data_IF_167370945308
#
_entry.id   IF_167370945308
#
_cell.length_a   1.000
_cell.length_b   1.000
_cell.length_c   1.000
_cell.angle_alpha   90.00
_cell.angle_beta   90.00
_cell.angle_gamma   90.00
#
_symmetry.space_group_name_H-M   'P 1'
#
loop_
_entity.id
_entity.type
_entity.pdbx_description
1 polymer ?
#
# COMPACT_ATOMS: atom_id res chain seq x y z
N UNK A 1 31.64 -5.72 6.30
CA UNK A 1 31.51 -7.33 7.01
C UNK A 1 30.23 -7.26 6.44
N UNK A 2 29.52 -8.51 5.55
CA UNK A 2 28.19 -9.28 5.26
C UNK A 2 27.97 -9.37 6.29
N UNK A 3 26.04 -9.10 6.21
CA UNK A 3 25.78 -9.58 7.93
C UNK A 3 24.55 -10.25 7.12
N UNK A 4 24.01 -11.46 7.37
CA UNK A 4 22.73 -12.12 7.04
C UNK A 4 21.48 -11.88 8.35
N UNK A 5 20.70 -11.75 7.61
CA UNK A 5 19.68 -10.74 8.36
C UNK A 5 17.86 -11.54 7.83
N UNK A 6 17.77 -12.26 8.82
CA UNK A 6 16.80 -13.07 8.44
C UNK A 6 15.62 -12.35 9.30
N UNK A 7 14.50 -11.95 8.35
CA UNK A 7 13.54 -11.41 8.71
C UNK A 7 12.42 -12.37 9.63
N UNK A 8 11.98 -11.67 10.61
CA UNK A 8 11.26 -12.32 11.35
C UNK A 8 9.45 -12.17 10.57
N UNK A 9 8.74 -13.15 11.37
CA UNK A 9 7.48 -13.65 11.01
C UNK A 9 6.61 -12.45 11.29
N UNK A 10 5.84 -11.40 10.27
CA UNK A 10 5.35 -10.96 10.72
C UNK A 10 6.02 -9.34 10.21
N UNK A 11 6.98 -9.41 9.94
CA UNK A 11 7.39 -7.85 9.57
C UNK A 11 6.65 -6.87 8.65
N UNK A 12 6.32 -5.46 9.19
CA UNK A 12 5.63 -4.89 8.11
C UNK A 12 5.73 -4.79 6.56
N UNK A 13 6.82 -4.17 6.58
CA UNK A 13 7.74 -4.02 5.31
C UNK A 13 9.01 -2.97 5.62
N UNK A 14 9.97 -3.31 4.74
CA UNK A 14 11.29 -2.88 4.56
C UNK A 14 11.49 -2.15 3.24
N UNK A 15 11.69 -0.80 2.93
CA UNK A 15 11.25 0.04 1.53
C UNK A 15 12.92 -0.04 1.61
N UNK A 16 13.68 -0.18 -0.05
CA UNK A 16 14.51 0.30 -0.31
C UNK A 16 14.58 1.01 -1.51
N UNK A 17 15.57 1.29 -2.13
CA UNK A 17 15.65 2.50 -3.23
C UNK A 17 17.07 1.81 -4.54
N UNK A 18 16.76 1.86 -5.94
CA UNK A 18 17.49 2.22 -6.68
C UNK A 18 18.61 3.14 -6.43
N UNK A 19 19.78 2.38 -6.26
CA UNK A 19 20.51 3.05 -6.26
C UNK A 19 22.18 2.85 -7.28
N UNK A 20 22.20 3.28 -8.37
CA UNK A 20 22.77 3.35 -9.43
C UNK A 20 23.49 1.68 -9.54
N UNK A 21 22.06 0.39 -9.26
CA UNK A 21 22.11 -0.39 -9.42
C UNK A 21 22.35 -1.26 -8.27
N UNK A 22 22.54 -0.51 -6.94
CA UNK A 22 22.39 -0.77 -5.51
C UNK A 22 21.34 -0.56 -4.85
N UNK A 23 20.62 -2.15 -4.07
CA UNK A 23 19.22 -1.73 -3.24
C UNK A 23 19.92 -1.41 -2.13
N UNK A 24 19.97 0.18 -1.71
CA UNK A 24 20.37 0.43 -0.51
C UNK A 24 18.55 0.86 0.25
N UNK A 25 18.81 0.60 1.63
CA UNK A 25 17.53 0.40 2.23
C UNK A 25 17.16 1.91 2.55
N UNK A 26 15.67 2.48 2.60
CA UNK A 26 15.34 3.13 2.52
C UNK A 26 14.60 4.09 3.88
N UNK A 27 14.01 2.84 4.30
CA UNK A 27 13.02 2.89 5.33
C UNK A 27 12.95 1.78 6.13
N UNK A 28 13.58 1.58 7.67
CA UNK A 28 13.31 0.44 8.32
C UNK A 28 11.71 0.55 9.00
N UNK A 29 11.18 -0.10 9.34
CA UNK A 29 10.06 0.14 9.75
C UNK A 29 9.85 -0.35 11.17
N UNK A 30 9.62 0.44 12.33
CA UNK A 30 9.46 0.59 13.49
C UNK A 30 8.45 -0.14 14.02
N UNK A 31 8.73 -1.26 15.32
CA UNK A 31 7.78 -1.99 15.66
C UNK A 31 6.39 -1.44 15.87
N UNK A 32 5.37 -1.91 15.32
CA UNK A 32 3.77 -0.88 14.95
C UNK A 32 3.78 -0.61 16.48
N UNK A 33 2.74 1.00 15.94
CA UNK A 33 2.17 0.98 16.82
C UNK A 33 0.91 0.88 17.71
N UNK A 34 0.67 -0.83 18.25
CA UNK A 34 0.50 -1.13 19.27
C UNK A 34 0.66 -1.60 20.46
N UNK A 35 2.03 -1.28 20.66
CA UNK A 35 2.46 -1.31 22.22
C UNK A 35 2.34 0.04 22.68
N UNK A 36 1.85 0.01 23.51
CA UNK A 36 2.22 1.38 24.29
C UNK A 36 3.22 2.33 24.55
N UNK A 37 4.46 1.54 24.04
CA UNK A 37 5.58 2.22 24.11
C UNK A 37 5.90 3.14 22.85
N UNK A 38 5.01 3.37 22.24
CA UNK A 38 5.44 4.10 20.26
C UNK A 38 5.93 5.35 20.61
N UNK A 39 6.88 5.93 20.30
CA UNK A 39 7.53 7.17 20.09
C UNK A 39 8.81 7.02 19.85
N UNK A 40 10.27 8.04 19.91
CA UNK A 40 11.68 7.98 19.90
C UNK A 40 12.67 6.63 19.75
N UNK A 41 11.74 6.18 20.99
CA UNK A 41 12.57 4.65 21.45
C UNK A 41 11.76 3.27 21.05
N UNK A 42 11.13 3.23 19.79
CA UNK A 42 10.68 2.40 19.40
C UNK A 42 11.62 1.45 18.92
N UNK A 43 11.78 0.38 18.97
CA UNK A 43 13.00 -0.59 18.55
C UNK A 43 12.84 -0.82 17.14
N UNK A 44 13.64 -0.83 16.25
CA UNK A 44 13.28 -1.58 14.38
C UNK A 44 12.76 -2.83 14.94
N UNK A 45 11.59 -3.46 13.43
CA UNK A 45 11.15 -4.53 13.45
C UNK A 45 11.84 -5.26 13.19
N UNK A 46 13.07 -4.86 12.18
CA UNK A 46 14.59 -5.60 11.72
C UNK A 46 15.67 -5.34 12.38
N UNK A 47 16.53 -6.29 13.62
CA UNK A 47 17.33 -5.65 14.04
C UNK A 47 18.73 -6.16 13.18
N UNK A 48 19.83 -5.27 13.19
CA UNK A 48 20.86 -4.93 12.13
C UNK A 48 20.84 -4.44 11.54
N UNK A 49 19.85 -4.06 10.60
CA UNK A 49 19.25 -3.53 9.60
C UNK A 49 18.97 -2.09 9.25
N UNK A 50 19.55 -0.65 9.20
CA UNK A 50 19.55 0.43 9.11
C UNK A 50 19.41 1.51 7.45
N UNK A 51 18.39 2.34 7.73
CA UNK A 51 18.54 3.39 6.67
C UNK A 51 20.07 3.55 5.57
N UNK A 52 20.44 3.47 4.34
CA UNK A 52 22.07 3.50 4.05
C UNK A 52 22.71 1.93 3.87
N UNK A 53 22.17 1.26 5.19
CA UNK A 53 22.06 -0.13 4.51
C UNK A 53 22.29 -1.24 2.79
N UNK A 54 22.93 -1.62 2.61
CA UNK A 54 23.22 -2.00 0.82
C UNK A 54 22.75 -3.58 0.71
N UNK A 55 21.29 -3.87 0.37
CA UNK A 55 20.66 -5.38 0.42
C UNK A 55 21.23 -5.67 -0.73
N UNK A 56 22.74 -6.47 -0.74
CA UNK A 56 23.11 -7.66 -2.06
C UNK A 56 22.95 -8.94 -1.99
N UNK A 57 21.91 -9.48 -1.20
CA UNK A 57 21.48 -10.52 -1.29
C UNK A 57 20.31 -11.02 -0.87
N UNK A 58 19.54 -11.51 -1.14
CA UNK A 58 17.92 -12.23 -0.57
C UNK A 58 18.04 -13.49 -1.28
N UNK A 59 17.59 -14.14 0.16
CA UNK A 59 17.34 -15.78 -0.03
C UNK A 59 19.23 -16.35 -0.79
N UNK A 60 19.60 -15.44 -1.04
CA UNK A 60 21.33 -16.31 -1.14
C UNK A 60 21.27 -15.50 -3.07
N UNK A 61 20.40 -15.04 -2.98
CA UNK A 61 20.52 -14.29 -4.66
C UNK A 61 20.57 -12.74 -4.75
N UNK A 62 21.10 -12.20 -5.71
CA UNK A 62 21.32 -10.77 -5.90
C UNK A 62 19.59 -10.34 -6.48
N UNK A 63 19.71 -8.68 -5.81
CA UNK A 63 18.14 -8.93 -6.20
C UNK A 63 17.87 -8.65 -7.87
N UNK A 64 19.07 -8.58 -8.55
CA UNK A 64 18.67 -8.59 -10.14
C UNK A 64 18.21 -10.29 -10.16
N UNK A 65 19.24 -11.15 -9.61
CA UNK A 65 19.16 -12.54 -10.15
C UNK A 65 17.76 -12.86 -9.72
N UNK A 66 17.34 -12.75 -7.93
CA UNK A 66 16.05 -13.07 -7.77
C UNK A 66 14.83 -12.44 -8.76
N UNK A 67 15.28 -11.47 -9.42
CA UNK A 67 14.24 -11.25 -10.47
C UNK A 67 14.36 -11.90 -11.43
N UNK A 68 14.96 -12.55 -11.90
CA UNK A 68 15.28 -13.54 -12.93
C UNK A 68 14.24 -14.94 -12.89
N UNK A 69 14.46 -14.81 -11.60
CA UNK A 69 13.89 -16.04 -10.72
C UNK A 69 12.76 -16.16 -10.25
N UNK A 70 11.98 -14.90 -10.23
CA UNK A 70 10.80 -14.86 -9.93
C UNK A 70 9.68 -14.24 -11.77
N UNK A 71 10.67 -14.07 -12.66
CA UNK A 71 10.07 -14.41 -13.99
C UNK A 71 10.05 -15.76 -14.83
N UNK A 72 10.81 -16.89 -14.12
CA UNK A 72 11.44 -17.97 -14.81
C UNK A 72 10.21 -19.24 -14.80
N UNK A 73 9.72 -19.73 -15.94
CA UNK A 73 8.84 -20.78 -15.57
C UNK A 73 8.97 -21.73 -14.73
N UNK A 74 8.16 -22.25 -13.80
CA UNK A 74 8.58 -23.49 -13.23
C UNK A 74 9.31 -23.25 -11.90
N UNK A 75 10.34 -22.42 -12.03
CA UNK A 75 11.02 -21.28 -11.33
C UNK A 75 9.94 -21.67 -9.65
N UNK A 76 10.38 -21.96 -8.32
CA UNK A 76 10.19 -22.04 -7.21
C UNK A 76 9.43 -20.61 -6.43
N UNK A 77 9.91 -19.72 -7.23
CA UNK A 77 9.33 -18.41 -7.17
C UNK A 77 8.50 -17.76 -7.78
N UNK A 78 8.52 -18.37 -9.08
CA UNK A 78 7.56 -18.31 -10.28
C UNK A 78 6.31 -18.98 -9.60
N UNK A 79 5.08 -18.41 -9.02
CA UNK A 79 3.64 -18.84 -9.15
C UNK A 79 2.93 -18.92 -10.14
N UNK A 80 3.12 -18.59 -11.26
CA UNK A 80 2.76 -18.91 -12.88
C UNK A 80 2.18 -20.49 -12.99
N UNK A 81 3.03 -20.98 -12.73
CA UNK A 81 2.96 -22.89 -13.52
C UNK A 81 2.06 -23.55 -11.74
N UNK A 82 2.01 -22.87 -11.00
CA UNK A 82 0.84 -23.14 -9.73
C UNK A 82 -0.05 -22.85 -9.78
N UNK A 83 -0.56 -21.54 -10.37
CA UNK A 83 -1.83 -20.55 -10.88
C UNK A 83 -2.71 -21.93 -11.46
N UNK A 84 -4.37 -21.53 -11.35
CA UNK A 84 -5.17 -22.25 -11.83
C UNK A 84 -6.49 -21.53 -12.63
N UNK A 85 -5.82 -21.54 -14.39
CA UNK A 85 -5.29 -22.43 -15.03
C UNK A 85 -4.07 -21.94 -14.89
N UNK A 86 -2.71 -23.16 -15.29
CA UNK A 86 -1.55 -22.62 -15.66
C UNK A 86 -1.41 -21.23 -16.31
N UNK A 87 -0.62 -20.44 -16.79
CA UNK A 87 -0.17 -19.33 -17.11
C UNK A 87 1.18 -19.16 -17.76
N UNK A 88 1.42 -18.18 -19.28
CA UNK A 88 2.88 -17.90 -18.82
C UNK A 88 3.38 -16.80 -18.09
N UNK A 89 4.32 -16.55 -17.72
CA UNK A 89 4.69 -15.59 -16.82
C UNK A 89 4.92 -14.00 -17.78
N UNK A 90 3.88 -13.46 -16.70
CA UNK A 90 3.37 -11.60 -17.42
C UNK A 90 2.06 -11.53 -18.17
N UNK A 91 1.28 -12.56 -18.45
CA UNK A 91 0.25 -12.82 -18.96
C UNK A 91 -1.19 -12.32 -18.35
N UNK A 92 -1.24 -12.73 -16.89
CA UNK A 92 -2.06 -12.53 -16.04
C UNK A 92 -2.40 -10.98 -15.48
N UNK A 93 -3.10 -10.04 -16.19
CA UNK A 93 -3.54 -8.92 -15.36
C UNK A 93 -3.74 -8.69 -13.88
N UNK A 94 -3.51 -7.60 -13.56
CA UNK A 94 -3.56 -6.63 -12.02
C UNK A 94 -5.29 -7.38 -11.54
N UNK A 95 -6.20 -6.60 -12.58
CA UNK A 95 -7.68 -7.30 -12.27
C UNK A 95 -8.22 -9.07 -12.24
N UNK A 96 -7.41 -9.54 -12.37
CA UNK A 96 -7.37 -11.64 -12.30
C UNK A 96 -7.59 -11.27 -11.05
N UNK A 97 -8.38 -12.32 -10.79
CA UNK A 97 -8.91 -12.74 -9.29
C UNK A 97 -8.61 -14.45 -9.25
N UNK A 98 -7.87 -14.87 -8.93
CA UNK A 98 -6.56 -14.04 -7.67
C UNK A 98 -5.28 -13.73 -8.63
N UNK A 99 -4.85 -12.95 -7.66
CA UNK A 99 -3.76 -11.80 -8.83
C UNK A 99 -2.48 -12.88 -8.23
N UNK A 100 -2.03 -13.25 -9.97
CA UNK A 100 -0.77 -13.97 -10.16
C UNK A 100 0.51 -12.93 -9.50
N UNK A 101 1.60 -13.78 -8.06
CA UNK A 101 1.76 -12.52 -7.51
C UNK A 101 3.41 -12.54 -8.33
N UNK A 102 4.06 -13.44 -9.08
CA UNK A 102 4.76 -13.67 -10.09
C UNK A 102 4.66 -12.49 -11.78
N UNK A 103 3.61 -12.53 -12.29
CA UNK A 103 2.99 -11.37 -13.24
C UNK A 103 3.07 -10.12 -12.24
N UNK A 104 2.35 -10.19 -11.07
CA UNK A 104 2.23 -8.28 -11.01
C UNK A 104 3.72 -7.98 -10.60
N UNK A 105 4.59 -8.95 -10.01
CA UNK A 105 6.41 -8.47 -9.84
C UNK A 105 6.64 -7.84 -11.32
N UNK A 106 6.17 -8.80 -12.44
CA UNK A 106 6.60 -8.90 -13.37
C UNK A 106 6.61 -6.96 -14.33
N UNK A 107 4.91 -6.89 -14.01
CA UNK A 107 4.48 -5.81 -14.06
C UNK A 107 5.04 -4.69 -13.74
N UNK A 108 4.95 -4.42 -12.81
CA UNK A 108 5.59 -3.41 -11.36
C UNK A 108 7.31 -3.34 -11.72
N UNK A 109 7.78 -4.39 -11.90
CA UNK A 109 9.44 -4.37 -12.46
C UNK A 109 9.76 -3.37 -14.07
N UNK A 110 8.56 -3.83 -14.77
CA UNK A 110 8.55 -2.96 -16.01
C UNK A 110 8.34 -1.17 -16.30
N UNK A 111 7.25 -1.01 -14.52
CA UNK A 111 6.40 0.18 -15.00
C UNK A 111 7.41 0.84 -14.01
N UNK A 112 7.86 0.35 -12.61
CA UNK A 112 8.23 1.25 -11.41
C UNK A 112 9.47 1.01 -11.26
N UNK A 113 9.94 -0.06 -11.64
CA UNK A 113 11.67 -0.28 -11.28
C UNK A 113 11.65 -1.74 -10.00
N UNK A 114 12.95 -2.51 -9.99
CA UNK A 114 13.25 -3.07 -9.59
C UNK A 114 13.05 -3.20 -8.16
N UNK A 115 13.30 -2.10 -7.55
CA UNK A 115 13.08 -1.83 -6.01
C UNK A 115 11.43 -1.59 -5.35
N UNK A 116 10.72 -1.00 -6.28
CA UNK A 116 9.02 -1.51 -5.75
C UNK A 116 8.77 -2.60 -6.48
N UNK A 117 9.19 -3.43 -7.34
CA UNK A 117 8.67 -4.57 -7.42
C UNK A 117 9.04 -5.50 -6.47
N UNK A 118 10.13 -4.91 -6.50
CA UNK A 118 10.51 -6.43 -4.82
C UNK A 118 10.14 -6.22 -3.89
N UNK A 119 10.37 -5.11 -3.59
CA UNK A 119 9.32 -4.29 -1.57
C UNK A 119 8.07 -5.43 -1.92
N UNK A 120 6.88 -5.08 -3.04
CA UNK A 120 5.66 -5.83 -3.27
C UNK A 120 5.81 -6.66 -3.33
N UNK A 121 6.75 -7.53 -4.42
CA UNK A 121 6.75 -9.09 -3.93
C UNK A 121 7.12 -9.68 -2.48
N UNK A 122 7.87 -8.97 -1.76
CA UNK A 122 8.31 -9.31 -0.91
C UNK A 122 7.31 -9.39 0.52
N UNK A 123 6.62 -8.45 0.63
CA UNK A 123 5.58 -8.35 1.24
C UNK A 123 4.23 -9.65 1.02
N UNK A 124 4.09 -9.83 0.13
CA UNK A 124 2.93 -11.24 -0.60
C UNK A 124 3.66 -12.22 -0.12
N UNK A 125 5.02 -12.57 -0.51
CA UNK A 125 5.67 -13.91 -0.02
C UNK A 125 6.11 -14.46 0.93
N UNK A 126 6.24 -12.93 1.98
CA UNK A 126 6.89 -13.82 3.57
C UNK A 126 5.95 -14.31 4.03
N UNK A 127 5.11 -14.65 4.00
CA UNK A 127 4.25 -15.50 4.61
C UNK A 127 4.39 -16.82 4.57
N UNK A 128 4.68 -17.26 2.95
CA UNK A 128 5.32 -18.60 2.51
C UNK A 128 6.41 -19.27 2.38
N UNK A 129 7.52 -17.84 2.16
CA UNK A 129 8.85 -17.85 2.51
C UNK A 129 9.56 -17.16 3.33
N UNK A 130 10.68 -18.11 4.09
CA UNK A 130 11.32 -17.38 5.37
C UNK A 130 11.99 -16.24 4.23
N UNK A 131 12.54 -15.15 4.40
CA UNK A 131 13.38 -14.07 3.94
C UNK A 131 14.28 -13.99 4.76
N UNK A 132 15.88 -14.41 4.10
CA UNK A 132 17.23 -13.94 4.36
C UNK A 132 17.72 -12.99 3.80
N UNK A 133 18.12 -11.68 4.55
CA UNK A 133 18.71 -10.96 3.54
C UNK A 133 20.27 -10.54 4.07
N UNK A 134 21.27 -10.53 2.77
CA UNK A 134 22.40 -10.38 3.43
C UNK A 134 22.70 -8.66 2.70
N UNK A 135 23.39 -8.11 3.96
CA UNK A 135 23.34 -6.57 3.61
C UNK A 135 24.90 -6.23 4.31
N UNK A 136 24.99 -5.33 3.05
CA UNK A 136 26.48 -4.27 4.38
C UNK A 136 25.86 -3.67 4.49
N UNK A 137 26.37 -3.49 5.38
CA UNK A 137 26.44 -1.69 6.20
C UNK A 137 26.68 -0.27 5.55
N UNK A 138 26.28 0.58 5.72
CA UNK A 138 26.85 1.54 5.07
C UNK A 138 28.37 1.72 5.34
N UNK A 139 29.06 1.50 4.53
CA UNK A 139 30.58 1.96 4.58
C UNK A 139 30.83 3.89 4.51
N UNK A 140 31.12 3.83 5.68
CA UNK A 140 31.30 5.19 5.76
C UNK A 140 31.61 6.49 4.50
N UNK A 141 31.91 5.46 3.13
CA UNK A 141 32.22 6.02 2.04
C UNK A 141 30.81 7.07 1.96
N UNK A 142 30.77 8.46 1.85
CA UNK A 142 30.51 9.38 1.46
C UNK A 142 30.07 10.37 2.35
N UNK A 143 31.56 11.24 3.24
CA UNK A 143 31.15 12.49 3.30
C UNK A 143 31.55 13.22 1.98
N UNK A 144 30.55 13.24 1.06
CA UNK A 144 30.58 13.49 -0.28
C UNK A 144 29.90 14.86 0.11
N UNK A 145 30.67 15.64 -0.08
CA UNK A 145 30.62 17.30 -0.13
C UNK A 145 29.32 17.56 -1.57
N UNK A 146 28.20 18.04 -1.79
CA UNK A 146 26.93 18.45 -2.54
C UNK A 146 28.36 18.83 -3.55
N UNK A 147 28.63 18.06 -4.94
CA UNK A 147 29.52 18.70 -6.10
C UNK A 147 28.22 19.46 -6.53
N UNK A 148 29.24 21.23 -6.25
CA UNK A 148 29.32 21.93 -7.66
C UNK A 148 29.28 21.11 -9.11
N UNK A 149 28.14 21.36 -9.82
CA UNK A 149 28.24 20.73 -11.08
C UNK A 149 29.56 21.28 -12.07
N UNK A 150 30.10 20.71 -11.97
CA UNK A 150 31.06 20.34 -13.82
C UNK A 150 30.66 19.30 -14.26
N UNK A 151 30.43 19.70 -15.96
CA UNK A 151 30.09 18.81 -16.63
C UNK A 151 30.80 17.33 -16.74
N UNK A 152 30.23 16.30 -16.69
CA UNK A 152 31.04 14.43 -17.08
C UNK A 152 31.67 14.81 -18.23
N UNK A 153 32.45 14.36 -18.76
CA UNK A 153 33.55 13.57 -19.33
C UNK A 153 33.24 12.24 -19.19
N UNK A 154 32.64 11.29 -20.14
CA UNK A 154 33.16 10.14 -20.75
C UNK A 154 33.79 9.37 -19.42
N UNK A 155 32.26 8.43 -18.73
CA UNK A 155 32.48 6.90 -17.80
C UNK A 155 32.40 6.15 -18.91
N UNK A 156 32.70 4.75 -19.19
CA UNK A 156 32.26 3.49 -19.88
C UNK A 156 30.73 2.89 -19.03
N UNK A 157 30.23 2.47 -20.85
CA UNK A 157 28.64 2.45 -20.22
C UNK A 157 28.88 0.96 -19.84
N UNK A 158 28.33 0.47 -18.86
CA UNK A 158 27.96 -0.62 -18.51
C UNK A 158 26.46 -0.85 -19.22
N UNK A 159 26.10 -1.97 -20.27
CA UNK A 159 25.03 -2.45 -20.75
C UNK A 159 24.08 -2.55 -19.82
N UNK A 160 22.92 -1.75 -19.62
CA UNK A 160 21.95 -2.12 -19.37
C UNK A 160 20.82 -3.13 -20.06
N UNK A 161 21.15 -4.23 -19.74
CA UNK A 161 20.50 -5.26 -21.29
C UNK A 161 19.18 -5.30 -20.07
N UNK A 162 17.73 -4.83 -21.25
CA UNK A 162 16.63 -5.01 -20.35
C UNK A 162 16.25 -6.73 -20.61
N UNK A 163 15.56 -6.99 -19.42
CA UNK A 163 14.92 -8.53 -19.38
C UNK A 163 14.08 -8.60 -21.13
N UNK A 164 15.21 -9.58 -21.71
CA UNK A 164 14.27 -9.50 -23.26
C UNK A 164 13.21 -10.93 -22.37
N UNK A 165 11.75 -10.89 -21.92
CA UNK A 165 10.94 -11.43 -21.77
C UNK A 165 10.70 -12.36 -23.33
N UNK A 166 11.08 -13.90 -23.94
CA UNK A 166 10.96 -13.95 -25.23
C UNK A 166 9.65 -14.63 -25.04
N UNK A 167 8.91 -13.69 -25.43
CA UNK A 167 7.34 -13.91 -25.31
C UNK A 167 7.51 -14.52 -27.39
N UNK A 168 6.05 -15.41 -26.85
CA UNK A 168 6.18 -16.12 -28.03
C UNK A 168 5.21 -15.41 -28.75
N UNK A 169 6.09 -15.15 -30.37
CA UNK A 169 5.33 -13.81 -30.71
C UNK A 169 3.99 -14.39 -32.03
N UNK A 170 2.33 -14.34 -30.79
CA UNK A 170 1.44 -14.06 -31.99
C UNK A 170 1.29 -12.78 -31.92
N UNK A 171 0.10 -12.75 -32.47
CA UNK A 171 -0.46 -11.53 -33.57
C UNK A 171 -1.49 -10.90 -32.92
N UNK A 172 -1.04 -9.87 -32.27
CA UNK A 172 -1.78 -8.88 -31.19
C UNK A 172 -2.38 -7.43 -32.33
N UNK A 173 -3.70 -7.08 -32.43
CA UNK A 173 -3.86 -6.39 -33.32
C UNK A 173 -3.94 -4.92 -32.86
N UNK A 174 -3.44 -3.87 -33.45
CA UNK A 174 -2.92 -2.50 -33.40
C UNK A 174 -3.73 -1.70 -32.44
N UNK A 175 -3.93 -1.13 -30.88
CA UNK A 175 -4.66 -0.42 -30.83
C UNK A 175 -3.66 0.79 -30.60
N UNK A 176 -3.71 2.46 -31.19
CA UNK A 176 -2.98 3.77 -31.21
C UNK A 176 -3.62 4.13 -29.40
N UNK A 177 -2.22 4.64 -29.17
CA UNK A 177 -2.59 5.41 -27.56
C UNK A 177 -1.95 6.41 -28.09
N UNK A 178 -2.61 7.84 -27.40
CA UNK A 178 -2.12 9.31 -27.28
C UNK A 178 -0.47 9.10 -27.02
N UNK A 179 0.26 10.22 -26.90
CA UNK A 179 1.18 10.55 -25.95
C UNK A 179 1.06 12.07 -24.89
N UNK A 180 1.71 11.45 -23.75
CA UNK A 180 2.33 13.04 -23.31
C UNK A 180 1.31 12.84 -22.51
N UNK A 181 2.31 12.65 -20.93
CA UNK A 181 2.81 14.61 -20.73
C UNK A 181 3.69 13.43 -18.90
N UNK A 182 4.86 14.15 -18.84
CA UNK A 182 6.04 14.14 -17.78
C UNK A 182 5.91 15.07 -16.59
N UNK A 183 5.56 15.49 -15.90
CA UNK A 183 5.50 16.33 -14.59
C UNK A 183 6.28 16.09 -13.53
N UNK A 184 7.68 16.22 -13.13
CA UNK A 184 8.26 15.42 -11.69
C UNK A 184 7.59 15.83 -10.80
N UNK A 185 7.65 14.34 -10.18
CA UNK A 185 6.99 14.42 -8.53
C UNK A 185 7.87 14.70 -7.35
N UNK A 186 8.02 14.98 -6.53
CA UNK A 186 9.10 15.38 -5.36
C UNK A 186 8.46 14.87 -4.41
N UNK A 187 8.56 13.98 -3.56
CA UNK A 187 8.35 13.47 -2.39
C UNK A 187 9.22 13.65 -1.30
N UNK A 188 8.49 14.60 0.27
CA UNK A 188 9.14 14.93 0.94
C UNK A 188 9.15 16.98 1.38
N UNK A 189 8.14 16.88 2.28
CA UNK A 189 8.49 18.10 2.83
C UNK A 189 8.42 17.32 4.01
N UNK A 190 9.21 17.28 5.35
CA UNK A 190 8.78 17.07 6.49
C UNK A 190 7.60 18.34 7.09
N UNK A 191 6.24 17.99 7.47
CA UNK A 191 5.62 18.89 8.30
C UNK A 191 6.25 19.66 9.61
N UNK A 192 6.54 20.90 9.47
CA UNK A 192 6.77 22.30 10.44
C UNK A 192 6.40 21.73 11.05
N UNK A 193 6.51 22.05 12.92
CA UNK A 193 6.01 21.80 14.12
C UNK A 193 5.35 23.51 14.53
N UNK A 194 4.28 23.20 14.22
CA UNK A 194 3.53 24.60 14.47
C UNK A 194 2.74 24.54 15.79
N UNK A 195 3.36 25.38 16.63
CA UNK A 195 3.10 25.38 18.47
C UNK A 195 1.54 25.93 18.39
N UNK A 196 0.98 25.44 19.21
CA UNK A 196 -0.31 25.90 19.84
C UNK A 196 -0.27 26.53 20.50
N UNK A 197 -0.79 27.88 20.41
CA UNK A 197 -1.69 28.40 21.41
C UNK A 197 -2.40 28.08 22.02
N UNK A 198 -3.27 27.79 22.95
CA UNK A 198 -4.70 27.54 23.69
C UNK A 198 -5.10 29.20 23.78
N UNK A 199 -6.14 28.70 23.62
CA UNK A 199 -7.22 30.08 23.49
C UNK A 199 -8.37 29.58 24.35
N UNK A 200 -8.96 29.85 25.67
CA UNK A 200 -9.98 29.01 26.22
C UNK A 200 -11.14 29.98 25.81
N UNK A 201 -12.08 29.30 24.80
CA UNK A 201 -13.32 29.34 25.17
C UNK A 201 -14.47 28.49 25.58
N UNK A 202 -15.42 29.45 26.16
CA UNK A 202 -15.96 28.40 26.99
C UNK A 202 -16.98 27.50 26.46
N UNK A 203 -17.69 26.15 26.66
CA UNK A 203 -18.54 25.72 25.96
C UNK A 203 -19.75 25.78 26.38
N UNK A 204 -20.74 25.55 25.24
CA UNK A 204 -22.08 25.40 25.53
C UNK A 204 -22.66 24.28 25.29
N UNK A 205 -23.52 23.72 26.72
CA UNK A 205 -23.57 22.22 27.07
C UNK A 205 -25.23 22.73 25.84
N UNK A 206 -24.89 21.69 24.70
CA UNK A 206 -26.12 21.55 23.92
C UNK A 206 -25.74 19.71 23.84
N UNK A 207 -26.88 19.36 25.05
CA UNK A 207 -27.15 17.68 25.10
C UNK A 207 -28.14 17.03 23.67
N UNK A 208 -28.07 17.67 22.61
CA UNK A 208 -29.02 17.11 21.57
C UNK A 208 -28.18 15.65 20.65
N UNK A 209 -28.77 14.73 21.48
CA UNK A 209 -28.28 13.36 20.93
C UNK A 209 -28.86 13.35 19.10
N UNK A 210 -28.04 13.48 19.05
CA UNK A 210 -27.66 13.02 17.28
C UNK A 210 -28.16 12.27 16.70
N UNK A 211 -29.45 12.21 16.51
CA UNK A 211 -30.21 10.75 16.01
C UNK A 211 -29.56 10.12 14.45
N UNK A 212 -28.88 8.61 14.59
CA UNK A 212 -28.60 7.99 13.75
C UNK A 212 -29.82 8.39 12.45
N UNK A 213 -29.20 8.45 11.23
CA UNK A 213 -29.89 8.74 10.55
C UNK A 213 -30.52 7.19 9.72
N UNK A 214 -31.63 7.36 8.81
CA UNK A 214 -32.29 6.07 8.25
C UNK A 214 -31.30 4.95 7.51
N UNK A 215 -31.63 4.04 7.36
CA UNK A 215 -30.59 2.97 6.56
C UNK A 215 -30.77 3.04 5.49
N UNK A 216 -30.04 3.32 4.22
CA UNK A 216 -30.00 3.54 3.08
C UNK A 216 -29.84 1.87 2.05
N UNK A 217 -30.13 1.63 1.34
CA UNK A 217 -29.88 -0.15 0.50
C UNK A 217 -29.71 1.08 -0.86
N UNK A 218 -28.20 0.05 -0.71
CA UNK A 218 -27.30 0.51 -2.61
C UNK A 218 -27.83 -0.72 -3.35
N UNK A 219 -27.31 -0.74 -4.83
CA UNK A 219 -27.17 -1.32 -5.54
C UNK A 219 -25.87 -2.63 -5.00
N UNK A 220 -26.82 -4.11 -5.15
CA UNK A 220 -25.91 -5.03 -4.72
C UNK A 220 -26.02 -5.25 -3.46
N UNK A 221 -26.66 -4.51 -2.49
CA UNK A 221 -27.02 -5.33 -0.96
C UNK A 221 -26.22 -4.84 -0.25
N UNK A 222 -25.15 -3.67 -0.77
CA UNK A 222 -24.62 -2.60 0.09
C UNK A 222 -25.31 -1.52 0.99
N UNK A 223 -25.35 -1.41 2.11
CA UNK A 223 -26.43 -0.23 2.56
C UNK A 223 -25.34 0.85 3.66
N UNK A 224 -26.06 1.57 3.62
CA UNK A 224 -25.02 2.54 4.42
C UNK A 224 -26.18 3.51 5.62
N UNK A 225 -25.67 3.92 6.76
CA UNK A 225 -26.39 4.81 7.94
C UNK A 225 -25.43 6.09 8.24
N UNK A 226 -26.12 7.43 7.89
CA UNK A 226 -25.55 8.52 8.46
C UNK A 226 -25.23 8.60 9.92
N UNK A 227 -23.83 8.65 10.19
CA UNK A 227 -23.68 8.99 11.52
C UNK A 227 -23.28 10.59 12.32
N UNK A 228 -23.58 10.86 13.40
CA UNK A 228 -23.43 11.83 13.39
C UNK A 228 -22.02 12.51 13.39
N UNK A 229 -21.91 13.70 12.98
CA UNK A 229 -20.61 14.49 12.73
C UNK A 229 -19.59 14.72 13.39
N UNK A 230 -18.29 14.25 14.09
CA UNK A 230 -17.57 14.77 15.15
C UNK A 230 -17.12 15.69 15.34
N UNK A 231 -17.39 16.76 14.28
CA UNK A 231 -16.87 18.30 14.14
C UNK A 231 -17.62 19.37 13.32
N UNK A 232 -16.94 20.37 12.88
CA UNK A 232 -17.19 20.70 12.32
C UNK A 232 -17.44 20.03 10.87
N UNK A 233 -19.12 20.71 10.17
CA UNK A 233 -19.22 19.64 8.68
C UNK A 233 -18.94 21.15 7.77
N UNK A 234 -18.20 21.47 6.74
CA UNK A 234 -18.02 22.18 5.73
C UNK A 234 -19.16 21.98 4.96
N UNK A 235 -19.44 23.32 4.40
CA UNK A 235 -20.28 23.71 3.22
C UNK A 235 -19.43 23.49 1.88
N UNK A 236 -19.34 21.82 1.69
CA UNK A 236 -18.51 22.27 -0.07
C UNK A 236 -19.58 20.82 -0.64
N UNK A 237 -18.98 20.60 -1.63
CA UNK A 237 -19.55 19.79 -2.95
C UNK A 237 -19.31 18.12 -2.22
N UNK A 238 -20.62 17.64 -2.34
CA UNK A 238 -20.44 15.95 -1.85
C UNK A 238 -19.61 15.42 -2.29
N UNK A 239 -18.59 14.46 -2.46
CA UNK A 239 -17.82 13.34 -2.92
C UNK A 239 -18.83 12.01 -4.47
N UNK A 240 -18.47 12.48 -5.61
CA UNK A 240 -18.48 12.05 -6.33
C UNK A 240 -17.92 10.92 -7.25
N UNK A 241 -18.56 10.41 -8.16
CA UNK A 241 -17.68 9.04 -8.78
C UNK A 241 -16.53 9.88 -9.51
N UNK A 242 -15.06 9.91 -9.48
CA UNK A 242 -14.42 9.90 -9.90
C UNK A 242 -13.46 11.26 -9.13
N UNK A 243 -14.53 11.97 -8.36
CA UNK A 243 -13.24 13.00 -7.02
C UNK A 243 -12.28 12.34 -6.69
N UNK A 244 -11.59 12.73 -6.22
CA UNK A 244 -10.42 12.59 -5.15
C UNK A 244 -11.03 12.58 -3.80
N UNK A 245 -10.86 11.42 -2.95
CA UNK A 245 -11.23 11.34 -1.10
C UNK A 245 -10.33 11.09 -0.91
N UNK A 246 -9.95 12.10 0.69
CA UNK A 246 -9.26 11.79 1.80
C UNK A 246 -10.09 11.02 2.96
N UNK A 247 -9.82 9.50 3.14
CA UNK A 247 -11.04 9.55 4.59
C UNK A 247 -10.38 8.71 5.35
N UNK A 248 -10.44 8.62 6.93
CA UNK A 248 -10.44 8.02 7.52
C UNK A 248 -11.54 6.76 7.83
N UNK A 249 -11.28 5.44 8.17
CA UNK A 249 -11.70 4.25 8.27
C UNK A 249 -11.87 3.61 9.54
N UNK A 250 -12.80 2.80 10.03
CA UNK A 250 -12.78 2.35 11.04
C UNK A 250 -13.05 0.44 10.54
N UNK A 251 -12.68 -0.57 10.31
CA UNK A 251 -13.51 -1.61 9.97
C UNK A 251 -13.84 -2.65 11.14
N UNK A 252 -14.99 -3.13 11.69
CA UNK A 252 -15.17 -3.97 12.56
C UNK A 252 -16.03 -5.41 11.45
N UNK A 253 -16.46 -6.67 12.63
CA UNK A 253 -17.43 -6.86 12.36
C UNK A 253 -18.46 -7.25 13.40
N UNK A 254 -19.54 -8.01 14.09
CA UNK A 254 -19.93 -8.00 15.07
C UNK A 254 -19.67 -9.56 15.86
N UNK A 255 -19.10 -9.13 16.57
CA UNK A 255 -18.62 -10.38 17.31
C UNK A 255 -19.81 -11.03 18.63
N UNK A 256 -19.28 -11.54 19.20
CA UNK A 256 -20.06 -12.19 20.36
C UNK A 256 -20.73 -11.14 21.36
N UNK A 257 -21.93 -11.34 21.30
CA UNK A 257 -22.80 -10.22 22.35
C UNK A 257 -22.40 -9.02 21.49
N UNK A 258 -22.77 -8.48 20.68
CA UNK A 258 -23.14 -7.53 19.82
C UNK A 258 -22.06 -6.23 20.35
N UNK A 259 -20.85 -7.00 20.73
CA UNK A 259 -19.57 -6.07 20.91
C UNK A 259 -19.05 -5.70 19.45
N UNK A 260 -18.88 -4.84 18.57
CA UNK A 260 -17.76 -4.96 17.54
C UNK A 260 -16.48 -4.79 17.35
N UNK A 261 -16.19 -5.82 16.91
CA UNK A 261 -14.71 -6.08 17.20
C UNK A 261 -14.20 -5.59 15.97
N UNK A 262 -13.21 -4.46 16.57
CA UNK A 262 -12.34 -3.87 15.30
C UNK A 262 -11.31 -5.15 14.92
N UNK A 263 -11.34 -4.99 13.18
CA UNK A 263 -10.23 -5.57 12.47
C UNK A 263 -9.43 -4.62 12.43
N UNK A 264 -9.31 -3.58 11.92
CA UNK A 264 -8.83 -2.60 11.26
C UNK A 264 -8.98 -0.95 11.15
N UNK A 265 -8.05 0.17 11.42
CA UNK A 265 -7.95 1.42 11.08
C UNK A 265 -7.13 1.58 9.88
N UNK A 266 -7.15 2.71 9.09
CA UNK A 266 -6.67 3.46 8.42
C UNK A 266 -7.02 4.89 7.99
N UNK A 267 -6.32 4.88 7.10
CA UNK A 267 -6.36 6.97 6.77
C UNK A 267 -5.85 6.62 4.74
N UNK A 268 -6.56 7.07 3.85
CA UNK A 268 -6.36 6.29 2.45
C UNK A 268 -6.74 7.56 1.91
N UNK A 269 -6.52 8.03 0.68
CA UNK A 269 -6.49 8.48 -0.45
C UNK A 269 -7.06 7.92 -1.78
N UNK A 270 -8.00 7.90 -2.31
CA UNK A 270 -8.20 6.97 -3.56
C UNK A 270 -9.26 7.97 -4.53
N UNK A 271 -9.88 7.93 -5.47
CA UNK A 271 -10.63 8.36 -6.42
C UNK A 271 -11.52 7.33 -6.24
N UNK A 272 -13.07 7.77 -5.77
CA UNK A 272 -14.45 7.45 -6.11
C UNK A 272 -14.66 6.40 -7.00
N UNK A 273 -15.05 5.31 -6.82
CA UNK A 273 -15.55 4.39 -8.34
C UNK A 273 -13.60 3.72 -9.20
N UNK A 274 -13.05 3.96 -8.67
CA UNK A 274 -11.72 3.03 -8.55
C UNK A 274 -11.48 2.40 -7.51
N UNK A 275 -10.37 1.03 -7.78
CA UNK A 275 -9.43 0.15 -7.14
C UNK A 275 -8.06 1.00 -6.46
N UNK A 276 -7.96 1.43 -7.00
CA UNK A 276 -6.53 2.16 -6.65
C UNK A 276 -6.06 2.97 -5.62
N UNK A 277 -5.71 2.62 -4.56
CA UNK A 277 -4.92 3.82 -3.40
C UNK A 277 -3.89 4.87 -4.77
N UNK A 278 -3.88 5.94 -4.13
CA UNK A 278 -3.62 6.76 -4.00
C UNK A 278 -2.19 6.91 -3.16
N UNK A 279 -2.48 6.94 -2.17
CA UNK A 279 -2.04 7.09 -0.40
C UNK A 279 -2.36 6.98 0.49
N UNK A 280 -2.22 6.69 1.34
CA UNK A 280 -2.62 6.63 2.64
C UNK A 280 -1.95 5.23 3.88
N UNK A 281 -2.32 5.37 4.95
CA UNK A 281 -1.50 3.70 5.51
C UNK A 281 -3.39 3.05 6.20
N UNK A 282 -2.83 2.13 6.48
CA UNK A 282 -3.74 0.80 7.18
C UNK A 282 -2.89 0.36 8.02
N UNK A 283 -3.67 0.03 9.20
CA UNK A 283 -3.36 -0.78 11.00
C UNK A 283 -2.47 -2.53 10.90
N UNK A 284 -3.25 -3.06 9.95
CA UNK A 284 -3.64 -4.13 9.63
C UNK A 284 -3.02 -5.02 7.63
N UNK A 285 -3.51 -5.80 7.87
CA UNK A 285 -3.07 -6.64 6.41
C UNK A 285 -4.06 -6.92 5.65
N UNK A 286 -4.84 -6.14 5.84
CA UNK A 286 -6.27 -6.39 4.98
C UNK A 286 -6.25 -5.56 3.13
N UNK A 287 -6.25 -6.52 1.97
CA UNK A 287 -6.07 -5.60 0.84
C UNK A 287 -7.24 -4.77 0.69
N UNK A 288 -6.98 -3.61 0.68
CA UNK A 288 -8.88 -2.40 0.81
C UNK A 288 -8.37 -2.74 -0.79
N UNK A 289 -7.64 -3.30 -1.68
CA UNK A 289 -8.06 -2.67 -3.15
C UNK A 289 -9.03 -3.34 -3.77
N UNK A 290 -9.01 -4.67 -3.27
CA UNK A 290 -10.57 -5.05 -3.80
C UNK A 290 -11.63 -4.79 -3.09
N UNK A 291 -11.62 -4.09 -1.91
CA UNK A 291 -12.84 -3.70 -0.99
C UNK A 291 -13.71 -2.35 -1.83
N UNK A 292 -12.54 -1.63 -1.68
CA UNK A 292 -12.61 -0.25 -2.32
C UNK A 292 -13.30 0.04 -3.33
N UNK A 293 -12.99 -0.95 -4.96
CA UNK A 293 -13.93 -0.94 -6.09
C UNK A 293 -15.09 -0.94 -5.51
N UNK A 294 -15.77 -1.72 -5.08
CA UNK A 294 -17.15 -2.18 -4.57
C UNK A 294 -17.69 -1.46 -3.74
N UNK A 295 -17.07 -0.54 -2.21
CA UNK A 295 -18.15 -0.27 -1.53
C UNK A 295 -17.80 1.28 -1.68
N UNK A 296 -16.77 1.75 -2.13
CA UNK A 296 -16.50 3.39 -2.42
C UNK A 296 -17.90 4.35 -3.02
N UNK A 297 -18.91 3.22 -3.95
CA UNK A 297 -20.04 4.10 -4.19
C UNK A 297 -20.85 3.84 -3.21
N UNK A 298 -20.75 3.68 -2.17
CA UNK A 298 -21.05 3.88 -0.69
C UNK A 298 -20.47 5.33 0.07
N UNK A 299 -19.88 6.14 -0.59
CA UNK A 299 -19.30 7.25 -0.27
C UNK A 299 -19.89 8.67 -1.06
N UNK A 300 -20.53 7.97 -2.06
CA UNK A 300 -20.91 9.34 -3.22
C UNK A 300 -21.99 10.20 -2.37
N UNK A 301 -22.03 10.93 -2.59
CA UNK A 301 -22.46 12.41 -1.93
C UNK A 301 -22.13 12.97 -0.33
N UNK A 302 -21.26 12.05 0.26
CA UNK A 302 -20.25 13.02 1.52
C UNK A 302 -19.97 14.00 1.16
N UNK A 303 -19.93 14.45 2.51
CA UNK A 303 -18.97 15.76 2.74
C UNK A 303 -17.85 15.91 3.34
N UNK A 304 -17.25 16.83 3.44
CA UNK A 304 -15.81 16.74 4.20
C UNK A 304 -16.37 17.12 6.10
N UNK A 305 -16.21 16.08 6.87
CA UNK A 305 -16.52 16.07 8.45
C UNK A 305 -17.77 15.36 8.17
N UNK A 306 -18.10 14.55 7.45
CA UNK A 306 -19.60 13.45 7.44
C UNK A 306 -18.84 12.77 7.76
N UNK A 307 -19.74 11.03 8.75
CA UNK A 307 -19.81 10.36 8.90
C UNK A 307 -20.57 9.55 8.78
N UNK A 308 -19.83 8.47 8.26
CA UNK A 308 -21.09 7.22 7.35
C UNK A 308 -20.51 5.61 7.92
N UNK A 309 -21.66 5.33 8.18
CA UNK A 309 -21.24 3.49 8.82
C UNK A 309 -21.83 2.64 7.34
N UNK A 310 -21.07 2.19 6.66
CA UNK A 310 -21.03 1.40 5.67
C UNK A 310 -21.21 -0.28 5.49
N UNK A 311 -22.08 -0.91 5.44
CA UNK A 311 -22.60 -2.36 5.84
C UNK A 311 -21.65 -3.42 4.74
N UNK A 312 -21.10 -3.71 4.58
CA UNK A 312 -19.97 -4.73 3.39
C UNK A 312 -20.83 -5.98 3.28
N UNK A 313 -21.69 -6.83 2.66
CA UNK A 313 -22.15 -8.26 2.95
C UNK A 313 -20.95 -9.08 2.59
N UNK A 314 -20.86 -10.43 3.31
CA UNK A 314 -19.50 -11.22 3.57
C UNK A 314 -19.39 -11.43 1.83
N UNK A 315 -19.84 -11.42 0.71
CA UNK A 315 -19.87 -11.78 -0.43
C UNK A 315 -18.88 -10.75 -1.06
N UNK A 316 -18.70 -9.28 -0.91
CA UNK A 316 -18.45 -8.52 -1.09
C UNK A 316 -17.09 -8.20 -0.10
N UNK A 317 -16.85 -8.56 1.10
CA UNK A 317 -15.63 -8.77 1.99
C UNK A 317 -14.25 -8.99 1.37
N UNK A 318 -13.57 -9.36 2.39
CA UNK A 318 -12.44 -9.91 1.66
C UNK A 318 -11.62 -11.26 2.41
N UNK A 319 -11.45 -11.90 1.65
CA UNK A 319 -10.57 -12.85 2.52
C UNK A 319 -9.37 -13.03 3.69
N UNK A 320 -9.46 -12.46 4.86
CA UNK A 320 -8.68 -12.47 5.70
C UNK A 320 -8.48 -13.07 6.79
N UNK A 321 -7.98 -14.28 6.98
CA UNK A 321 -7.72 -14.84 7.70
C UNK A 321 -8.38 -14.67 9.01
N UNK A 322 -8.21 -13.57 9.72
CA UNK A 322 -8.69 -12.87 11.08
C UNK A 322 -10.55 -12.73 10.68
N UNK A 323 -10.89 -12.63 9.51
CA UNK A 323 -12.96 -12.78 9.47
C UNK A 323 -13.11 -14.20 9.37
N UNK A 324 -14.15 -14.13 10.31
CA UNK A 324 -14.64 -15.61 10.14
C UNK A 324 -15.57 -15.75 8.97
N UNK A 325 -15.43 -16.74 8.40
CA UNK A 325 -16.24 -16.60 6.94
C UNK A 325 -17.49 -16.60 6.76
N UNK A 326 -18.25 -15.66 5.77
CA UNK A 326 -19.45 -15.65 5.95
C UNK A 326 -20.25 -13.86 7.02
N UNK A 327 -19.10 -13.49 7.73
CA UNK A 327 -19.40 -12.10 8.50
C UNK A 327 -19.65 -10.80 7.28
N UNK A 328 -20.74 -10.32 7.50
CA UNK A 328 -19.97 -9.38 7.17
C UNK A 328 -19.41 -8.17 7.87
N UNK A 329 -19.19 -7.20 6.97
CA UNK A 329 -18.04 -6.09 7.49
C UNK A 329 -19.22 -4.77 7.53
N UNK A 330 -18.62 -3.95 8.63
CA UNK A 330 -19.17 -2.88 9.71
C UNK A 330 -17.83 -1.74 9.10
N UNK A 331 -18.21 -0.52 8.52
CA UNK A 331 -16.97 0.01 7.95
C UNK A 331 -17.12 1.66 8.86
N UNK A 332 -16.70 1.72 9.61
CA UNK A 332 -17.02 3.30 9.75
C UNK A 332 -15.97 4.60 9.61
N UNK A 333 -16.72 5.39 8.23
CA UNK A 333 -15.96 6.36 7.65
C UNK A 333 -15.84 7.91 7.75
N UNK A 334 -15.11 8.32 7.96
CA UNK A 334 -14.96 10.20 8.84
C UNK A 334 -14.41 10.39 7.40
N UNK A 335 -14.75 11.17 6.61
CA UNK A 335 -14.73 12.38 5.35
C UNK A 335 -14.15 13.06 5.53
N UNK A 336 -12.27 13.15 4.99
CA UNK A 336 -11.58 13.96 5.51
C UNK A 336 -11.79 14.99 4.29
N UNK A 337 -11.49 14.85 2.88
CA UNK A 337 -10.94 15.48 1.64
C UNK A 337 -11.65 15.41 0.72
N UNK A 338 -12.17 15.70 -0.22
CA UNK A 338 -12.92 15.56 -1.53
C UNK A 338 -12.31 17.14 -2.45
N UNK A 339 -11.39 16.40 -3.55
CA UNK A 339 -11.19 16.81 -4.53
C UNK A 339 -11.93 16.79 -5.90
#
# INVERSE_FOLDING_TARGET
MLREVRLPAGWAALSFKDIAGRMVVSEVPKACFSSAAYGAAAAPQVSNVAVGDEIVSVNGHSPAALAQLIAEPNHRFNSCSSFDPPHIPGTVGKLQSPCCVSCDFIRRHQHFGLDIALQMWLRVVKQQVPITLGVLPKTHHDHHDTPKSSNPSSAPKMSTEPLQLVVPKEARPKADVPKAFVAGYNPLKPAAAGVARSVASAKPKANAASAVGPMQQLPNGLSFQELPAKGAVTAGKGASIGSEVDFRFTISFPGVGNKQQVLERGQVQCILGQSELKDGWVDGNVDLEQVLSTWTKALTGMRVGHRRRVHVPSRFGFDAEVVPSGKDLIFEVDMKGVK
#
